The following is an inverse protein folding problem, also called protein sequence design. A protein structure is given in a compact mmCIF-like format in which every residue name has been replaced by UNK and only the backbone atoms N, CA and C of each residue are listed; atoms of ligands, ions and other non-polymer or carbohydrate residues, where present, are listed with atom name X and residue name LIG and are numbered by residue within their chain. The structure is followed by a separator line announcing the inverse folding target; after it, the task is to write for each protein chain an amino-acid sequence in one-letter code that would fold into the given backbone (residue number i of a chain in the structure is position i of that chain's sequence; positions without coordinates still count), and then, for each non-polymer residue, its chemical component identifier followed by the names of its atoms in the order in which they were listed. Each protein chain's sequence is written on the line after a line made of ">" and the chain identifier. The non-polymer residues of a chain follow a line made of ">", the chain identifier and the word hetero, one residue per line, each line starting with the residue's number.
data_IF_730767125202
#
_entry.id   IF_730767125202
#
_cell.length_a   1.000
_cell.length_b   1.000
_cell.length_c   1.000
_cell.angle_alpha   90.00
_cell.angle_beta   90.00
_cell.angle_gamma   90.00
#
_symmetry.space_group_name_H-M   'P 1'
#
loop_
_entity.id
_entity.type
_entity.pdbx_description
1 polymer ?
#
# COMPACT_ATOMS: atom_id res chain seq x y z
N UNK A 1 16.59 5.15 15.09
CA UNK A 1 16.32 5.77 13.44
C UNK A 1 14.83 5.08 12.67
N UNK A 2 14.65 5.59 12.00
CA UNK A 2 13.05 5.30 11.39
C UNK A 2 13.62 4.27 10.35
N UNK A 3 12.38 3.32 9.80
CA UNK A 3 12.30 2.57 8.43
C UNK A 3 12.78 3.53 7.09
N UNK A 4 13.58 2.85 6.94
CA UNK A 4 13.98 3.78 5.22
C UNK A 4 12.86 3.18 4.04
N UNK A 5 12.49 4.20 3.40
CA UNK A 5 11.70 4.44 1.94
C UNK A 5 11.96 4.12 1.05
N UNK A 6 12.07 3.26 0.67
CA UNK A 6 12.83 2.79 -0.38
C UNK A 6 12.24 3.07 -2.21
N UNK A 7 12.69 2.93 -3.50
CA UNK A 7 11.76 3.24 -4.68
C UNK A 7 10.58 2.40 -4.74
N UNK A 8 10.58 1.10 -4.31
CA UNK A 8 9.09 0.09 -4.28
C UNK A 8 8.41 0.88 -3.29
N UNK A 9 8.81 1.13 -1.84
CA UNK A 9 7.58 1.65 -1.14
C UNK A 9 7.03 3.10 -1.93
N UNK A 10 8.13 4.05 -2.92
CA UNK A 10 7.16 5.20 -3.17
C UNK A 10 6.34 5.15 -4.23
N UNK A 11 6.44 3.61 -5.22
CA UNK A 11 5.87 3.55 -6.74
C UNK A 11 4.55 2.43 -5.42
N UNK A 12 5.03 1.94 -4.39
CA UNK A 12 3.69 0.93 -4.08
C UNK A 12 2.87 2.10 -3.57
N UNK A 13 3.34 3.18 -2.72
CA UNK A 13 2.34 4.23 -2.35
C UNK A 13 1.40 4.74 -3.16
N UNK A 14 2.24 5.02 -4.45
CA UNK A 14 1.18 5.56 -5.17
C UNK A 14 0.32 4.89 -5.99
N UNK A 15 0.04 3.51 -5.96
CA UNK A 15 -0.34 2.62 -7.01
C UNK A 15 -1.86 2.48 -5.96
N UNK A 16 -0.89 2.68 -4.17
CA UNK A 16 -2.03 2.41 -3.23
C UNK A 16 -3.62 3.63 -3.32
N UNK A 17 -3.21 4.79 -3.49
CA UNK A 17 -3.61 5.97 -3.80
C UNK A 17 -4.59 6.13 -4.52
N UNK A 18 -3.85 5.45 -5.63
CA UNK A 18 -4.38 5.34 -7.12
C UNK A 18 -5.35 4.58 -7.08
N UNK A 19 -5.49 3.76 -6.60
CA UNK A 19 -6.53 2.15 -6.67
C UNK A 19 -7.51 2.74 -5.96
N UNK A 20 -7.56 3.29 -4.24
CA UNK A 20 -8.77 4.00 -3.78
C UNK A 20 -8.89 5.69 -4.57
N UNK A 21 -8.28 6.02 -5.28
CA UNK A 21 -8.83 6.89 -6.20
C UNK A 21 -8.70 8.46 -5.12
N UNK A 22 -7.37 8.30 -4.88
CA UNK A 22 -6.85 9.50 -3.99
C UNK A 22 -7.89 10.10 -3.00
N UNK A 23 -8.38 9.53 -2.25
CA UNK A 23 -9.67 9.16 -0.95
C UNK A 23 -9.32 9.07 -0.01
N UNK A 24 -9.39 9.25 0.94
CA UNK A 24 -9.32 8.89 2.72
C UNK A 24 -9.72 8.12 3.44
N UNK A 25 -9.47 7.06 3.68
CA UNK A 25 -9.98 6.24 4.08
C UNK A 25 -11.06 6.17 5.38
N UNK A 26 -10.48 6.86 5.90
CA UNK A 26 -11.38 7.97 7.01
C UNK A 26 -12.54 8.67 7.36
N UNK A 27 -12.17 9.50 6.62
CA UNK A 27 -12.76 11.04 6.34
C UNK A 27 -13.53 11.12 4.67
N UNK A 28 -13.22 10.03 4.52
CA UNK A 28 -14.02 9.91 2.53
C UNK A 28 -13.71 11.26 1.93
N UNK A 29 -12.69 12.37 2.08
CA UNK A 29 -12.21 13.35 1.84
C UNK A 29 -11.19 12.91 -0.15
N UNK A 30 -11.47 13.32 -0.99
CA UNK A 30 -10.81 13.62 -2.21
C UNK A 30 -9.34 14.19 -2.25
N UNK A 31 -8.39 13.91 -2.44
CA UNK A 31 -7.47 14.41 -2.49
C UNK A 31 -7.05 14.79 -4.09
N UNK A 32 -7.26 14.42 -4.94
CA UNK A 32 -6.80 14.54 -6.65
C UNK A 32 -5.52 14.48 -6.87
N UNK A 33 -4.71 13.52 -6.72
CA UNK A 33 -3.21 13.83 -7.03
C UNK A 33 -2.48 14.48 -6.14
N UNK A 34 -3.21 15.07 -4.94
CA UNK A 34 -2.01 16.06 -3.91
C UNK A 34 -1.10 14.73 -3.19
N UNK A 35 -0.33 14.85 -3.61
CA UNK A 35 0.84 13.53 -2.90
C UNK A 35 1.10 14.50 -1.41
N UNK A 36 1.03 15.87 -1.03
CA UNK A 36 1.15 16.05 -0.17
C UNK A 36 0.04 16.08 1.24
N UNK A 37 -1.19 16.01 0.31
CA UNK A 37 -2.08 15.51 1.53
C UNK A 37 -2.72 14.69 1.71
N UNK A 38 -2.13 13.28 1.32
CA UNK A 38 -2.75 11.70 1.46
C UNK A 38 -1.86 11.54 1.21
N UNK A 39 -1.32 10.22 2.56
CA UNK A 39 -0.13 9.16 2.79
C UNK A 39 -0.73 8.25 2.49
N UNK A 40 0.24 7.28 2.73
CA UNK A 40 -0.06 5.77 2.26
C UNK A 40 -0.14 5.19 3.94
N UNK A 41 -1.23 4.84 4.59
CA UNK A 41 -1.11 4.26 5.65
C UNK A 41 -0.79 3.13 6.04
N UNK A 42 -0.04 2.42 6.81
CA UNK A 42 0.06 0.98 7.18
C UNK A 42 -0.68 0.40 8.33
N UNK A 43 -1.46 -0.77 8.35
CA UNK A 43 -1.51 -1.53 9.12
C UNK A 43 -0.56 -2.46 9.96
N UNK A 44 0.02 -3.12 9.82
CA UNK A 44 1.49 -3.46 9.90
C UNK A 44 2.41 -2.72 9.80
N UNK A 45 3.47 -2.33 10.63
CA UNK A 45 4.79 -1.24 9.80
C UNK A 45 5.33 -1.60 8.49
N UNK A 46 6.20 -0.46 8.07
CA UNK A 46 7.23 -1.10 7.02
C UNK A 46 8.35 -2.00 7.53
N UNK A 47 8.17 -1.96 8.96
CA UNK A 47 9.54 -2.90 9.65
C UNK A 47 9.05 -4.82 9.11
N UNK A 48 7.76 -4.74 9.00
CA UNK A 48 7.37 -5.74 8.66
C UNK A 48 7.22 -6.64 7.16
N UNK A 49 8.66 -6.67 6.95
CA UNK A 49 8.78 -7.20 5.18
C UNK A 49 7.62 -8.11 4.38
N UNK A 50 7.32 -8.81 5.45
CA UNK A 50 6.19 -9.79 4.88
C UNK A 50 4.68 -9.31 4.61
N UNK A 51 4.32 -7.73 4.94
CA UNK A 51 3.36 -7.37 4.54
C UNK A 51 3.53 -5.54 3.87
N UNK A 52 5.08 -5.61 4.17
CA UNK A 52 4.71 -4.44 3.48
C UNK A 52 4.18 -3.59 2.19
N UNK A 53 4.31 -4.57 1.07
CA UNK A 53 3.74 -4.62 0.02
C UNK A 53 2.87 -4.98 -0.76
N UNK A 54 1.94 -5.90 0.70
CA UNK A 54 0.47 -6.07 0.56
C UNK A 54 -0.61 -5.35 0.18
N UNK A 55 -1.18 -5.40 -0.38
CA UNK A 55 -2.48 -4.32 -1.10
C UNK A 55 -3.40 -4.60 0.56
N UNK A 56 -4.00 -5.38 0.99
CA UNK A 56 -4.47 -5.73 2.65
C UNK A 56 -3.98 -4.98 3.48
N UNK A 57 -2.52 -4.61 3.60
CA UNK A 57 -2.36 -3.48 5.06
C UNK A 57 -2.42 -2.44 4.45
N UNK A 58 -2.27 -1.49 3.40
CA UNK A 58 -1.96 -0.10 3.18
C UNK A 58 -3.60 0.23 2.88
N UNK A 59 -3.98 1.25 2.85
CA UNK A 59 -5.15 2.44 2.86
C UNK A 59 -4.56 3.93 2.66
N UNK A 60 -5.03 4.97 1.89
CA UNK A 60 -4.70 6.46 1.88
C UNK A 60 -5.29 6.70 2.85
N UNK A 61 -4.51 8.00 3.57
CA UNK A 61 -5.33 8.26 4.67
C UNK A 61 -4.27 10.26 4.58
N UNK A 62 -5.71 11.03 4.67
CA UNK A 62 -4.65 12.30 5.01
C UNK A 62 -3.73 12.42 6.33
N UNK A 63 -3.38 13.79 5.79
CA UNK A 63 -2.39 13.83 7.49
C UNK A 63 -2.98 13.63 9.01
N UNK A 64 -4.40 14.47 9.29
CA UNK A 64 -4.89 14.24 10.38
C UNK A 64 -5.26 12.73 10.41
N UNK A 65 -6.05 12.69 9.58
CA UNK A 65 -6.63 10.91 9.38
C UNK A 65 -5.81 9.81 9.98
N UNK A 66 -4.53 10.25 9.17
CA UNK A 66 -3.40 9.18 9.38
C UNK A 66 -2.33 8.96 11.03
N UNK A 67 -2.85 10.25 11.52
CA UNK A 67 -2.26 10.37 13.11
C UNK A 67 -3.43 9.61 14.06
N UNK A 68 -4.81 9.66 13.48
CA UNK A 68 -6.01 9.38 14.38
C UNK A 68 -5.62 7.84 14.16
N UNK A 69 -6.00 7.58 12.96
CA UNK A 69 -5.74 5.76 12.45
C UNK A 69 -4.69 5.01 12.84
N UNK A 70 -3.51 5.51 12.74
CA UNK A 70 -2.58 4.57 13.08
C UNK A 70 -1.94 3.30 13.23
N UNK A 71 -3.24 2.37 12.21
CA UNK A 71 -3.15 0.98 11.47
C UNK A 71 -4.03 0.49 12.46
N UNK A 72 -4.96 1.19 12.63
CA UNK A 72 -6.51 0.85 13.27
C UNK A 72 -7.44 0.89 12.44
N UNK A 73 -7.32 1.00 11.30
CA UNK A 73 -8.06 0.96 10.16
C UNK A 73 -8.66 -0.41 10.11
N UNK A 74 -7.39 -1.22 10.12
CA UNK A 74 -7.96 -3.23 10.17
C UNK A 74 -8.56 -3.64 10.97
N UNK A 75 -8.82 -3.04 11.62
CA UNK A 75 -10.00 -3.82 12.36
C UNK A 75 -11.85 -3.19 12.09
N UNK A 76 -11.50 -1.91 11.31
CA UNK A 76 -12.85 -1.75 11.20
C UNK A 76 -13.28 -1.71 9.54
N UNK A 77 -11.69 -1.71 8.51
CA UNK A 77 -12.31 -1.75 7.10
C UNK A 77 -11.65 -3.15 6.37
N UNK A 78 -11.38 -4.02 6.86
CA UNK A 78 -11.16 -5.01 6.72
C UNK A 78 -12.00 -6.33 7.13
N UNK A 79 -12.86 -7.33 6.39
CA UNK A 79 -13.43 -8.26 6.87
C UNK A 79 -12.75 -9.32 7.34
N UNK A 80 -13.11 -10.25 8.23
CA UNK A 80 -12.31 -11.46 9.25
C UNK A 80 -11.54 -11.62 8.45
N UNK A 81 -12.00 -12.60 7.03
CA UNK A 81 -10.97 -13.14 6.15
C UNK A 81 -10.00 -12.77 5.78
N UNK A 82 -10.04 -11.37 5.63
CA UNK A 82 -9.11 -10.24 5.05
C UNK A 82 -8.21 -9.86 6.27
N UNK A 83 -8.27 -10.09 7.22
CA UNK A 83 -7.61 -9.63 8.73
C UNK A 83 -6.87 -11.12 9.20
N UNK A 84 -7.25 -12.51 8.87
CA UNK A 84 -6.87 -13.75 8.97
C UNK A 84 -6.12 -13.64 7.67
N UNK A 85 -6.37 -13.60 6.95
CA UNK A 85 -5.14 -13.41 5.54
C UNK A 85 -3.75 -12.68 5.82
N UNK A 86 -3.95 -11.91 6.45
CA UNK A 86 -2.91 -10.84 6.73
C UNK A 86 -2.21 -11.48 7.96
N UNK A 87 -2.51 -11.46 8.95
CA UNK A 87 -1.99 -12.28 10.35
C UNK A 87 -1.01 -13.04 9.05
N UNK A 88 -1.72 -14.20 8.53
CA UNK A 88 -0.71 -15.71 8.16
C UNK A 88 0.28 -14.66 7.18
N UNK A 89 0.14 -13.57 6.42
CA UNK A 89 1.02 -12.96 5.84
C UNK A 89 2.34 -11.88 6.66
N UNK A 90 1.88 -11.78 7.66
CA UNK A 90 2.56 -11.28 8.56
C UNK A 90 3.60 -12.14 9.32
N UNK A 91 3.20 -13.27 9.67
CA UNK A 91 4.44 -14.28 10.10
C UNK A 91 5.05 -15.40 9.02
N UNK A 92 4.80 -14.86 7.66
CA UNK A 92 5.72 -15.45 6.40
C UNK A 92 7.20 -15.17 6.32
N UNK A 93 7.95 -15.90 7.11
CA UNK A 93 9.38 -15.84 7.15
C UNK A 93 9.95 -15.72 6.18
N UNK A 94 9.56 -16.70 4.68
CA UNK A 94 10.38 -16.79 3.76
C UNK A 94 9.94 -15.77 2.85
N UNK A 95 8.27 -14.83 2.64
CA UNK A 95 7.60 -14.29 2.40
C UNK A 95 8.82 -12.87 2.51
N UNK A 96 8.87 -12.74 3.67
CA UNK A 96 9.95 -11.99 4.50
C UNK A 96 11.03 -11.88 4.15
N UNK A 97 11.96 -12.83 3.79
CA UNK A 97 13.32 -13.06 3.63
C UNK A 97 13.90 -12.61 1.90
N UNK A 98 12.58 -13.12 1.37
CA UNK A 98 12.39 -12.72 -0.16
C UNK A 98 12.54 -11.38 -0.53
N UNK A 99 11.36 -10.32 0.12
CA UNK A 99 11.19 -8.91 -0.04
C UNK A 99 12.38 -8.26 0.44
N UNK A 100 12.96 -8.86 1.68
CA UNK A 100 14.18 -8.00 2.34
C UNK A 100 15.71 -7.84 1.83
N UNK A 101 15.63 -9.16 0.74
CA UNK A 101 16.63 -9.53 -0.45
C UNK A 101 16.99 -8.49 -1.17
N UNK A 102 15.50 -7.61 -1.60
CA UNK A 102 15.85 -6.78 -2.64
C UNK A 102 16.58 -5.42 -2.14
N UNK A 103 15.76 -5.15 -0.98
CA UNK A 103 16.14 -4.21 -0.42
C UNK A 103 15.02 -2.60 -1.06
N UNK A 104 14.26 -3.45 -1.30
CA UNK A 104 13.15 -2.10 -2.15
C UNK A 104 13.61 -1.94 -3.34
N UNK A 105 14.32 -2.14 -4.10
CA UNK A 105 14.87 -1.95 -5.38
C UNK A 105 15.01 -3.06 -6.31
N UNK A 106 15.19 -2.58 -7.64
CA UNK A 106 15.38 -4.01 -8.72
C UNK A 106 14.19 -4.13 -9.04
N UNK A 107 14.03 -5.32 -9.74
CA UNK A 107 12.83 -6.11 -10.04
C UNK A 107 11.77 -5.43 -9.13
N UNK A 108 11.87 -5.59 -7.85
CA UNK A 108 10.90 -4.97 -6.99
C UNK A 108 9.92 -3.99 -7.16
N UNK A 109 11.35 -2.86 -7.30
CA UNK A 109 10.96 -1.68 -7.54
C UNK A 109 10.27 -1.65 -8.86
N UNK A 110 10.58 -2.23 -10.08
CA UNK A 110 10.50 -1.92 -11.63
C UNK A 110 8.72 -2.80 -11.36
N UNK A 111 8.15 -3.38 -10.68
CA UNK A 111 7.21 -4.52 -10.65
C UNK A 111 6.05 -3.28 -10.13
N UNK A 112 6.20 -2.43 -8.93
CA UNK A 112 5.26 -1.70 -8.59
C UNK A 112 5.00 -0.26 -8.89
N UNK A 113 6.64 0.08 -9.97
CA UNK A 113 6.39 1.54 -10.62
C UNK A 113 5.48 0.28 -12.16
N UNK A 114 5.19 -0.45 -12.79
CA UNK A 114 4.55 -1.40 -13.69
C UNK A 114 2.91 -0.81 -13.49
N UNK A 115 2.93 -1.39 -12.14
CA UNK A 115 1.58 -1.56 -11.26
C UNK A 115 0.92 -0.05 -11.23
N UNK A 116 1.32 0.57 -10.91
CA UNK A 116 0.97 2.73 -10.73
C UNK A 116 0.73 2.44 -12.34
N UNK A 117 1.55 2.50 -13.40
CA UNK A 117 1.53 2.75 -14.93
C UNK A 117 0.25 2.07 -15.04
N UNK A 118 0.13 1.02 -15.05
CA UNK A 118 -1.35 0.04 -15.18
C UNK A 118 -2.44 1.13 -14.66
N UNK A 119 -2.64 1.27 -13.09
CA UNK A 119 -3.67 1.95 -13.03
C UNK A 119 -3.78 3.29 -13.52
N UNK A 120 -3.00 3.97 -13.74
CA UNK A 120 -3.01 5.13 -14.79
C UNK A 120 -3.71 5.21 -15.98
N UNK A 121 -2.74 4.25 -16.67
CA UNK A 121 -3.94 3.67 -18.02
C UNK A 121 -5.14 3.18 -17.67
N UNK A 122 -5.55 2.84 -17.04
CA UNK A 122 -6.87 2.27 -16.59
C UNK A 122 -7.75 3.77 -16.54
N UNK A 123 -7.71 4.82 -15.09
CA UNK A 123 -8.22 5.84 -15.23
C UNK A 123 -8.27 6.47 -16.66
N UNK A 124 -7.31 6.85 -17.58
CA UNK A 124 -7.24 7.37 -18.66
C UNK A 124 -8.43 6.34 -20.03
N UNK A 125 -8.93 5.44 -19.73
CA UNK A 125 -9.98 4.72 -20.43
C UNK A 125 -11.51 4.65 -19.10
N UNK A 126 -11.05 5.62 -18.24
CA UNK A 126 -12.30 5.54 -17.22
C UNK A 126 -12.68 4.46 -16.52
N UNK A 127 -11.67 4.39 -15.93
CA UNK A 127 -11.68 2.50 -15.01
C UNK A 127 -10.60 3.43 -13.91
N UNK A 128 -11.21 3.26 -12.90
CA UNK A 128 -10.28 3.62 -11.35
C UNK A 128 -10.75 2.51 -10.06
N UNK A 129 -10.05 3.02 -9.18
CA UNK A 129 -10.14 1.57 -8.37
C UNK A 129 -9.27 0.53 -8.92
N UNK A 130 -8.79 0.01 -9.13
CA UNK A 130 -8.22 -0.95 -9.95
C UNK A 130 -6.87 -1.33 -8.93
N UNK A 131 -6.91 -2.86 -8.20
CA UNK A 131 -6.13 -2.74 -7.45
C UNK A 131 -4.75 -3.42 -8.25
N UNK A 132 -3.38 -2.70 -7.49
CA UNK A 132 -2.65 -3.23 -8.32
C UNK A 132 -2.11 -4.79 -7.81
N UNK A 133 -1.44 -5.79 -8.66
CA UNK A 133 -1.39 -7.03 -8.40
C UNK A 133 -0.19 -7.05 -7.65
N UNK A 134 -0.09 -7.97 -6.31
CA UNK A 134 1.23 -8.32 -5.67
C UNK A 134 2.59 -9.04 -6.05
N UNK A 135 2.18 -9.93 -6.96
CA UNK A 135 2.90 -10.84 -7.36
C UNK A 135 4.01 -10.30 -8.47
N UNK A 136 5.36 -10.29 -8.39
CA UNK A 136 6.47 -9.80 -8.82
C UNK A 136 7.30 -10.62 -9.52
N UNK A 137 7.17 -11.67 -9.01
CA UNK A 137 8.37 -13.51 -9.79
C UNK A 137 7.76 -13.79 -11.01
#
# INVERSE_FOLDING_TARGET
>A
MGIKITMADKWFSLSIREAYDWTCCRCGTKYHHNHQGLDCSHGYSRGNWATRFSTLNARPACMGCHRIESGHWMERLLTDWERERLRELRDDVQLAKMYRKTKGKGELSKHWKQQYDLCLQARECGVTGVLPLEEWL
#
